data_IF_109685772858
#
_entry.id   IF_109685772858
#
_cell.length_a   1.000
_cell.length_b   1.000
_cell.length_c   1.000
_cell.angle_alpha   90.00
_cell.angle_beta   90.00
_cell.angle_gamma   90.00
#
_symmetry.space_group_name_H-M   'P 1'
#
loop_
_entity.id
_entity.type
_entity.pdbx_description
1 polymer ?
#
# COMPACT_ATOMS: atom_id res chain seq x y z
N UNK A 1 -12.98 -4.58 -32.36
CA UNK A 1 -12.00 -4.28 -31.20
C UNK A 1 -10.83 -5.37 -31.53
N UNK A 2 -9.80 -4.73 -31.93
CA UNK A 2 -8.62 -5.81 -32.47
C UNK A 2 -8.09 -5.99 -31.03
N UNK A 3 -7.63 -7.39 -29.99
CA UNK A 3 -6.65 -7.82 -29.57
C UNK A 3 -5.33 -7.86 -30.03
N UNK A 4 -4.72 -6.24 -29.41
CA UNK A 4 -3.06 -6.43 -30.53
C UNK A 4 -2.85 -7.56 -29.35
N UNK A 5 -2.23 -8.81 -29.91
CA UNK A 5 -1.44 -9.81 -29.30
C UNK A 5 0.06 -9.15 -28.58
N UNK A 6 -0.11 -8.50 -27.45
CA UNK A 6 1.52 -8.10 -27.28
C UNK A 6 2.72 -9.09 -27.70
N UNK A 7 3.81 -8.98 -27.96
CA UNK A 7 4.88 -9.53 -27.36
C UNK A 7 4.57 -10.48 -26.24
N UNK A 8 5.08 -11.57 -25.66
CA UNK A 8 4.82 -12.26 -24.53
C UNK A 8 6.20 -11.99 -23.66
N UNK A 9 6.87 -11.23 -24.33
CA UNK A 9 7.68 -10.30 -23.23
C UNK A 9 6.52 -9.21 -22.33
N UNK A 10 6.27 -8.28 -23.43
CA UNK A 10 5.22 -7.04 -22.64
C UNK A 10 4.03 -7.25 -21.99
N UNK A 11 3.77 -8.63 -22.25
CA UNK A 11 2.47 -9.44 -21.36
C UNK A 11 3.25 -9.76 -19.68
N UNK A 12 4.31 -10.34 -19.88
CA UNK A 12 5.00 -10.16 -18.55
C UNK A 12 5.41 -9.20 -17.64
N UNK A 13 5.42 -7.92 -18.67
CA UNK A 13 5.93 -7.00 -17.75
C UNK A 13 4.71 -6.22 -17.33
N UNK A 14 3.30 -6.27 -18.54
CA UNK A 14 2.01 -5.76 -17.86
C UNK A 14 1.58 -6.68 -16.43
N UNK A 15 2.00 -7.78 -15.98
CA UNK A 15 1.53 -8.04 -15.29
C UNK A 15 1.71 -8.17 -14.17
N UNK A 16 3.61 -7.28 -14.05
CA UNK A 16 3.73 -6.93 -12.97
C UNK A 16 3.32 -5.56 -12.38
N UNK A 17 2.87 -4.36 -13.39
CA UNK A 17 2.18 -3.52 -13.44
C UNK A 17 1.03 -3.02 -12.19
N UNK A 18 0.28 -4.05 -12.07
CA UNK A 18 -0.45 -3.68 -10.89
C UNK A 18 0.00 -3.06 -9.42
N UNK A 19 0.82 -4.34 -8.93
CA UNK A 19 1.56 -4.15 -7.45
C UNK A 19 2.71 -2.92 -7.74
N UNK A 20 3.42 -2.94 -9.06
CA UNK A 20 4.41 -1.69 -8.76
C UNK A 20 3.20 -0.27 -8.87
N UNK A 21 2.52 -0.03 -9.47
CA UNK A 21 1.48 1.09 -9.24
C UNK A 21 0.78 1.32 -8.21
N UNK A 22 0.23 0.38 -7.67
CA UNK A 22 0.06 0.70 -6.31
C UNK A 22 1.26 1.14 -5.39
N UNK A 23 2.85 0.05 -5.54
CA UNK A 23 3.48 1.43 -4.55
C UNK A 23 4.08 2.81 -4.41
N UNK A 24 3.70 2.94 -6.64
CA UNK A 24 4.31 4.12 -6.86
C UNK A 24 3.09 5.31 -6.49
N UNK A 25 2.07 5.10 -6.22
CA UNK A 25 1.08 5.76 -6.03
C UNK A 25 0.78 5.65 -3.97
N UNK A 26 1.47 4.77 -3.13
CA UNK A 26 1.59 5.12 -2.22
C UNK A 26 2.62 5.35 -1.53
N UNK A 27 3.82 5.15 -2.02
CA UNK A 27 5.24 5.57 -1.73
C UNK A 27 5.41 7.26 -1.39
N UNK A 28 4.84 8.22 -2.85
CA UNK A 28 5.10 9.56 -2.24
C UNK A 28 4.62 9.97 -0.85
N UNK A 29 3.29 9.32 -0.60
CA UNK A 29 2.23 9.52 0.88
C UNK A 29 3.11 9.11 2.31
N UNK A 30 3.96 7.77 1.86
CA UNK A 30 4.73 7.81 3.00
C UNK A 30 6.26 8.63 3.53
N UNK A 31 6.52 8.70 2.35
CA UNK A 31 7.49 9.49 2.50
C UNK A 31 7.46 11.09 3.19
N UNK A 32 6.25 11.69 2.28
CA UNK A 32 5.96 12.89 3.10
C UNK A 32 5.56 12.85 4.02
N UNK A 33 5.42 12.19 4.56
CA UNK A 33 4.18 12.06 6.05
C UNK A 33 5.46 11.85 7.11
N UNK A 34 6.64 11.32 6.71
CA UNK A 34 7.91 11.29 7.48
C UNK A 34 7.67 9.78 8.10
N UNK A 35 8.53 9.41 9.36
CA UNK A 35 8.55 8.17 10.33
C UNK A 35 7.34 7.60 10.73
N UNK A 36 6.64 8.93 10.96
CA UNK A 36 5.36 8.19 11.87
C UNK A 36 4.42 7.49 10.67
N UNK A 37 4.21 7.85 9.33
CA UNK A 37 3.21 7.34 8.26
C UNK A 37 4.07 6.20 7.73
N UNK A 38 5.66 5.73 7.95
CA UNK A 38 6.10 4.81 7.81
C UNK A 38 5.65 3.42 8.91
N UNK A 39 5.84 3.90 10.11
CA UNK A 39 5.46 3.17 11.09
C UNK A 39 3.95 2.43 10.50
N UNK A 40 3.13 3.64 10.76
CA UNK A 40 1.75 3.20 10.99
C UNK A 40 1.25 2.94 9.39
N UNK A 41 1.68 2.67 8.72
CA UNK A 41 2.09 1.68 7.71
C UNK A 41 2.02 0.16 7.76
N UNK A 42 3.45 0.36 8.47
CA UNK A 42 3.66 -1.54 8.89
C UNK A 42 3.15 -1.71 9.66
N UNK A 43 2.25 -0.97 10.99
CA UNK A 43 1.26 -1.36 11.33
C UNK A 43 0.32 -2.11 11.09
N UNK A 44 -0.21 -1.94 9.90
CA UNK A 44 -1.04 -1.61 9.11
C UNK A 44 -0.75 -3.25 8.23
N UNK A 45 0.63 -3.11 7.94
CA UNK A 45 0.62 -4.42 7.20
C UNK A 45 0.76 -5.57 8.10
N UNK A 46 1.33 -5.34 9.44
CA UNK A 46 1.46 -6.92 10.06
C UNK A 46 0.11 -7.55 10.76
N UNK A 47 -0.73 -6.32 10.81
CA UNK A 47 -2.29 -6.60 11.45
C UNK A 47 -3.01 -7.52 9.90
N UNK A 48 -2.92 -6.95 9.08
CA UNK A 48 -3.08 -7.23 7.92
C UNK A 48 -3.06 -8.84 7.25
N UNK A 49 -1.66 -9.10 7.55
CA UNK A 49 -1.08 -10.36 7.50
C UNK A 49 -1.34 -11.59 8.53
N UNK A 50 -1.73 -11.10 9.75
CA UNK A 50 -2.10 -11.61 10.90
C UNK A 50 -4.09 -12.02 10.98
N UNK A 51 -4.36 -10.99 10.40
CA UNK A 51 -5.86 -10.90 11.05
C UNK A 51 -6.81 -11.41 9.87
N UNK A 52 -6.06 -10.68 8.20
CA UNK A 52 -6.45 -10.98 7.34
C UNK A 52 -7.81 -10.44 7.00
N UNK A 53 -8.24 -8.99 7.66
CA UNK A 53 -9.19 -8.43 8.40
C UNK A 53 -8.79 -7.41 7.58
N UNK A 54 -9.73 -6.58 6.65
CA UNK A 54 -8.97 -5.22 6.11
C UNK A 54 -9.70 -4.14 7.23
N UNK A 55 -10.85 -4.79 7.57
CA UNK A 55 -11.30 -4.12 8.77
C UNK A 55 -10.81 -3.30 10.04
N UNK A 56 -10.50 -4.32 10.35
CA UNK A 56 -9.47 -4.51 11.88
C UNK A 56 -7.30 -3.91 10.90
N UNK A 57 -7.44 -3.96 10.03
CA UNK A 57 -6.14 -3.87 9.97
C UNK A 57 -6.24 -2.38 9.29
N UNK A 58 -7.20 -1.49 8.65
CA UNK A 58 -7.62 0.23 8.54
C UNK A 58 -7.86 0.41 10.05
N UNK A 59 -8.47 -0.03 11.08
CA UNK A 59 -8.94 0.44 12.30
C UNK A 59 -7.47 0.93 13.40
N UNK A 60 -6.50 -0.10 13.10
CA UNK A 60 -5.23 -0.26 13.73
C UNK A 60 -4.49 1.23 13.13
N UNK A 61 -4.30 0.71 11.21
CA UNK A 61 -3.73 2.14 11.03
C UNK A 61 -4.31 3.20 11.26
N UNK A 62 -5.43 3.89 11.16
CA UNK A 62 -6.40 5.16 11.72
C UNK A 62 -6.12 5.73 12.87
N UNK A 63 -6.00 4.57 13.85
CA UNK A 63 -5.60 4.91 15.06
C UNK A 63 -4.45 5.19 15.96
N UNK A 64 -3.17 4.21 14.91
CA UNK A 64 -1.78 4.35 15.21
C UNK A 64 -1.73 6.46 14.62
N UNK A 65 -2.00 6.49 13.29
CA UNK A 65 -2.00 8.25 12.64
C UNK A 65 -2.35 8.85 13.43
N UNK A 66 -3.73 8.64 14.06
CA UNK A 66 -4.64 9.56 14.87
C UNK A 66 -3.99 10.00 16.30
N UNK A 67 -3.28 8.66 17.07
CA UNK A 67 -2.71 8.79 18.14
C UNK A 67 -1.53 10.03 18.02
N UNK A 68 -0.77 9.28 17.35
CA UNK A 68 0.71 9.57 16.60
C UNK A 68 0.22 11.46 16.63
N UNK A 69 -0.02 11.89 15.42
CA UNK A 69 -0.72 13.04 14.97
C UNK A 69 -0.80 14.25 16.10
N UNK A 70 -1.98 14.04 17.52
CA UNK A 70 -2.77 14.24 18.52
C UNK A 70 -1.78 13.95 19.38
N UNK A 71 -1.00 13.23 20.10
CA UNK A 71 -0.42 13.28 20.95
C UNK A 71 1.14 13.29 20.80
N UNK A 72 1.37 13.61 20.10
CA UNK A 72 3.03 13.64 19.78
C UNK A 72 3.11 14.76 18.88
#
# INVERSE_FOLDING_TARGET
>A
MGRIKGSPFVERWLRYLPGSLMLAIITPGLINGGLIEVFSAVVVAVVMIASRNLLLAMIAGIGMVYLFRNFI
#
